data_IF_494711052651
#
_entry.id   IF_494711052651
#
_cell.length_a   1.000
_cell.length_b   1.000
_cell.length_c   1.000
_cell.angle_alpha   90.00
_cell.angle_beta   90.00
_cell.angle_gamma   90.00
#
_symmetry.space_group_name_H-M   'P 1'
#
loop_
_entity.id
_entity.type
_entity.pdbx_description
1 polymer ?
#
# COMPACT_ATOMS: atom_id res chain seq x y z
N UNK A 1 -34.55 -35.38 -17.29
CA UNK A 1 -35.86 -34.06 -17.43
C UNK A 1 -36.83 -35.34 -18.21
N UNK A 2 -37.61 -35.43 -17.65
CA UNK A 2 -38.83 -36.09 -18.01
C UNK A 2 -39.57 -36.35 -19.05
N UNK A 3 -39.94 -37.21 -20.18
CA UNK A 3 -40.44 -36.88 -21.32
C UNK A 3 -41.67 -37.44 -20.67
N UNK A 4 -42.79 -36.66 -20.84
CA UNK A 4 -44.24 -36.38 -20.33
C UNK A 4 -44.95 -36.23 -21.60
N UNK A 5 -44.98 -37.43 -22.83
CA UNK A 5 -45.77 -37.62 -23.86
C UNK A 5 -46.09 -39.30 -23.98
N UNK A 6 -46.74 -39.43 -23.29
CA UNK A 6 -47.64 -40.97 -23.73
C UNK A 6 -48.68 -41.04 -22.94
N UNK A 7 -49.75 -41.04 -23.54
CA UNK A 7 -51.39 -41.37 -23.15
C UNK A 7 -51.44 -43.12 -23.51
N UNK A 8 -51.15 -43.52 -22.68
CA UNK A 8 -51.06 -45.50 -23.35
C UNK A 8 -52.74 -45.63 -22.04
N UNK A 9 -53.60 -46.46 -22.78
CA UNK A 9 -54.55 -46.65 -21.94
C UNK A 9 -56.12 -45.60 -21.33
N UNK A 10 -56.79 -45.66 -22.46
CA UNK A 10 -58.24 -45.52 -22.30
C UNK A 10 -59.47 -45.93 -23.56
N UNK A 11 -58.94 -47.08 -23.71
CA UNK A 11 -59.88 -47.72 -24.57
C UNK A 11 -60.73 -48.77 -23.59
N UNK A 12 -61.75 -47.83 -23.73
CA UNK A 12 -63.37 -47.99 -23.11
C UNK A 12 -63.82 -49.21 -24.63
N UNK A 13 -63.55 -50.47 -24.89
CA UNK A 13 -64.26 -50.90 -25.80
C UNK A 13 -65.72 -51.22 -25.16
N UNK A 14 -67.09 -51.31 -25.48
CA UNK A 14 -68.00 -51.84 -24.81
C UNK A 14 -68.30 -53.35 -25.41
N UNK A 15 -68.39 -54.17 -24.60
CA UNK A 15 -69.17 -55.86 -24.70
C UNK A 15 -70.16 -55.90 -25.23
N UNK A 16 -70.48 -56.60 -26.57
CA UNK A 16 -71.87 -56.67 -26.86
C UNK A 16 -72.32 -57.75 -25.95
N UNK A 17 -73.81 -57.62 -25.20
CA UNK A 17 -74.50 -59.09 -25.28
C UNK A 17 -76.04 -58.05 -24.33
N UNK A 18 -76.29 -58.95 -24.81
CA UNK A 18 -78.41 -58.83 -24.24
C UNK A 18 -79.45 -58.13 -24.54
N UNK A 19 -79.94 -58.90 -25.62
CA UNK A 19 -81.54 -58.53 -25.90
C UNK A 19 -82.05 -58.10 -24.86
N UNK A 20 -83.59 -57.26 -25.00
CA UNK A 20 -84.46 -56.95 -24.24
C UNK A 20 -84.46 -55.44 -23.73
N UNK A 21 -85.88 -54.84 -24.19
CA UNK A 21 -86.05 -53.72 -24.23
C UNK A 21 -86.95 -53.54 -23.03
N UNK A 22 -87.05 -52.20 -22.84
CA UNK A 22 -88.00 -51.31 -22.28
C UNK A 22 -87.78 -49.78 -22.53
N UNK A 23 -88.97 -48.94 -22.69
CA UNK A 23 -89.36 -47.36 -22.75
C UNK A 23 -88.15 -46.52 -21.48
N UNK A 24 -87.71 -45.39 -22.01
CA UNK A 24 -87.55 -44.24 -21.06
C UNK A 24 -87.33 -42.96 -22.05
N UNK A 25 -88.54 -42.11 -21.16
CA UNK A 25 -88.81 -40.68 -22.20
C UNK A 25 -87.61 -39.74 -21.58
N UNK A 26 -86.35 -40.01 -21.32
CA UNK A 26 -85.64 -38.70 -20.77
C UNK A 26 -84.35 -38.31 -21.62
N UNK A 27 -84.05 -39.20 -23.01
CA UNK A 27 -83.07 -39.12 -23.43
C UNK A 27 -82.60 -37.59 -24.51
N UNK A 28 -83.95 -36.76 -24.52
CA UNK A 28 -83.97 -35.50 -25.12
C UNK A 28 -83.34 -34.50 -24.73
N UNK A 29 -83.67 -34.44 -23.18
CA UNK A 29 -83.10 -33.49 -22.19
C UNK A 29 -82.05 -33.26 -21.98
N UNK A 30 -80.98 -34.22 -22.26
CA UNK A 30 -79.41 -34.36 -21.96
C UNK A 30 -78.76 -34.24 -23.02
N UNK A 31 -79.31 -34.55 -24.27
CA UNK A 31 -78.99 -34.56 -25.53
C UNK A 31 -78.56 -33.15 -25.94
N UNK A 32 -79.33 -32.27 -25.88
CA UNK A 32 -79.94 -30.87 -26.70
C UNK A 32 -78.79 -29.89 -25.74
N UNK A 33 -78.29 -30.12 -23.94
CA UNK A 33 -77.19 -29.18 -23.26
C UNK A 33 -75.88 -29.88 -24.07
N UNK A 34 -76.02 -31.14 -24.65
CA UNK A 34 -74.69 -31.68 -24.71
C UNK A 34 -73.75 -31.09 -26.35
N UNK A 35 -74.97 -31.07 -27.41
CA UNK A 35 -75.01 -30.02 -28.58
C UNK A 35 -74.61 -29.24 -28.38
N UNK A 36 -75.38 -28.50 -27.32
CA UNK A 36 -74.86 -26.81 -27.53
C UNK A 36 -73.01 -26.73 -26.35
N UNK A 37 -73.09 -27.66 -25.52
CA UNK A 37 -71.60 -27.77 -25.36
C UNK A 37 -70.50 -28.14 -25.99
N UNK A 38 -70.49 -28.96 -26.81
CA UNK A 38 -69.86 -29.56 -28.24
C UNK A 38 -69.66 -28.54 -29.18
N UNK A 39 -70.87 -27.52 -30.01
CA UNK A 39 -70.57 -26.48 -30.65
C UNK A 39 -70.19 -25.20 -29.77
N UNK A 40 -70.25 -24.65 -28.40
CA UNK A 40 -69.76 -23.98 -28.17
C UNK A 40 -67.76 -24.24 -27.49
N UNK A 41 -67.74 -25.38 -27.16
CA UNK A 41 -66.67 -25.71 -27.42
C UNK A 41 -65.69 -25.64 -28.73
N UNK A 42 -66.38 -26.01 -29.60
CA UNK A 42 -65.92 -26.00 -31.12
C UNK A 42 -65.88 -24.52 -31.44
N UNK A 43 -66.68 -24.02 -31.60
CA UNK A 43 -66.30 -22.10 -31.87
C UNK A 43 -65.15 -21.37 -30.62
N UNK A 44 -65.40 -21.63 -29.34
CA UNK A 44 -64.51 -21.64 -28.62
C UNK A 44 -62.78 -22.13 -28.77
N UNK A 45 -62.63 -23.29 -29.35
CA UNK A 45 -61.30 -23.37 -29.70
C UNK A 45 -61.08 -22.87 -30.82
N UNK A 46 -62.02 -22.50 -32.07
CA UNK A 46 -61.71 -22.15 -33.19
C UNK A 46 -60.87 -20.36 -32.57
N UNK A 47 -61.67 -19.73 -31.75
CA UNK A 47 -61.52 -18.52 -31.80
C UNK A 47 -59.94 -18.91 -30.51
N UNK A 48 -60.15 -19.53 -29.74
CA UNK A 48 -58.29 -19.79 -28.93
C UNK A 48 -57.32 -20.02 -30.20
N UNK A 49 -57.23 -20.85 -30.82
CA UNK A 49 -56.64 -21.09 -31.90
C UNK A 49 -56.07 -19.84 -32.61
N UNK A 50 -56.82 -19.26 -32.75
CA UNK A 50 -56.80 -17.82 -34.03
C UNK A 50 -55.61 -16.87 -33.00
N UNK A 51 -56.52 -16.88 -31.75
CA UNK A 51 -55.63 -15.79 -30.77
C UNK A 51 -54.45 -16.63 -30.32
N UNK A 52 -53.98 -17.81 -30.27
CA UNK A 52 -52.77 -18.55 -29.99
C UNK A 52 -51.83 -17.97 -31.28
N UNK A 53 -52.10 -18.16 -32.14
CA UNK A 53 -51.76 -18.02 -33.85
C UNK A 53 -51.25 -16.62 -33.86
N UNK A 54 -51.86 -15.68 -33.52
CA UNK A 54 -51.58 -14.25 -33.92
C UNK A 54 -50.85 -14.03 -32.10
N UNK A 55 -50.87 -14.55 -31.36
CA UNK A 55 -49.79 -14.70 -30.01
C UNK A 55 -48.47 -15.00 -30.49
N UNK A 56 -48.54 -16.14 -31.14
CA UNK A 56 -47.06 -17.02 -31.74
C UNK A 56 -46.52 -15.89 -32.81
N UNK A 57 -47.29 -15.23 -33.61
CA UNK A 57 -46.98 -14.31 -34.96
C UNK A 57 -45.50 -13.32 -34.40
N UNK A 58 -46.73 -12.52 -33.33
CA UNK A 58 -46.25 -11.51 -32.48
C UNK A 58 -45.04 -11.80 -31.47
N UNK A 59 -45.01 -13.21 -31.05
CA UNK A 59 -43.55 -13.52 -30.40
C UNK A 59 -42.46 -13.79 -31.46
N UNK A 60 -42.91 -14.37 -32.14
CA UNK A 60 -41.67 -14.47 -33.47
C UNK A 60 -40.91 -13.45 -33.58
N UNK A 61 -42.16 -12.34 -34.55
CA UNK A 61 -41.56 -10.98 -34.64
C UNK A 61 -40.61 -10.12 -34.04
N UNK A 62 -41.40 -10.40 -32.55
CA UNK A 62 -40.51 -9.79 -31.06
C UNK A 62 -39.11 -10.21 -31.37
N UNK A 63 -39.37 -11.72 -31.05
CA UNK A 63 -37.45 -12.38 -31.07
C UNK A 63 -36.75 -12.32 -32.25
N UNK A 64 -37.22 -12.30 -33.07
CA UNK A 64 -36.44 -11.77 -34.29
C UNK A 64 -35.89 -10.46 -34.07
N UNK A 65 -36.90 -9.31 -33.60
CA UNK A 65 -36.82 -7.88 -33.71
C UNK A 65 -35.33 -8.24 -32.39
N UNK A 66 -35.60 -8.82 -31.43
CA UNK A 66 -34.47 -8.61 -30.12
C UNK A 66 -33.02 -9.57 -31.02
N UNK A 67 -33.28 -10.19 -31.64
CA UNK A 67 -32.14 -10.92 -32.18
C UNK A 67 -31.42 -10.60 -33.15
N UNK A 68 -32.11 -9.04 -33.98
CA UNK A 68 -31.15 -8.45 -34.74
C UNK A 68 -30.65 -7.18 -33.74
N UNK A 69 -31.66 -6.92 -32.76
CA UNK A 69 -30.73 -5.75 -32.11
C UNK A 69 -29.80 -5.63 -31.33
N UNK A 70 -29.29 -7.27 -30.40
CA UNK A 70 -28.55 -7.77 -30.41
C UNK A 70 -27.09 -8.74 -30.97
N UNK A 71 -27.34 -8.69 -32.07
CA UNK A 71 -26.14 -8.64 -33.43
C UNK A 71 -25.95 -7.62 -33.52
N UNK A 72 -26.45 -6.65 -33.69
CA UNK A 72 -26.06 -5.33 -34.10
C UNK A 72 -24.91 -5.17 -33.05
N UNK A 73 -26.10 -4.80 -31.40
CA UNK A 73 -24.83 -4.76 -30.46
C UNK A 73 -23.80 -5.16 -30.36
N UNK A 74 -23.83 -6.54 -30.48
CA UNK A 74 -22.74 -7.31 -30.07
C UNK A 74 -21.57 -6.89 -30.96
N UNK A 75 -22.02 -7.00 -32.38
CA UNK A 75 -20.89 -6.12 -33.16
C UNK A 75 -20.07 -4.72 -32.84
N UNK A 76 -21.24 -4.17 -32.59
CA UNK A 76 -20.64 -2.69 -32.07
C UNK A 76 -19.60 -2.59 -30.91
N UNK A 77 -20.13 -3.44 -29.72
CA UNK A 77 -19.44 -3.68 -28.63
C UNK A 77 -18.29 -4.19 -29.02
N UNK A 78 -17.93 -5.51 -29.80
CA UNK A 78 -16.98 -5.84 -30.33
C UNK A 78 -15.75 -4.77 -31.49
N UNK A 79 -16.42 -4.08 -32.16
CA UNK A 79 -15.60 -2.98 -32.80
C UNK A 79 -15.26 -2.34 -31.84
N UNK A 80 -15.83 -1.55 -30.85
CA UNK A 80 -15.27 -0.49 -30.07
C UNK A 80 -14.60 -1.41 -29.10
N UNK A 81 -14.45 -2.50 -28.65
CA UNK A 81 -13.42 -2.98 -27.84
C UNK A 81 -12.12 -3.12 -28.62
N UNK A 82 -12.47 -3.47 -29.48
CA UNK A 82 -11.00 -3.76 -30.75
C UNK A 82 -10.18 -2.35 -31.06
N UNK A 83 -11.39 -1.18 -30.86
CA UNK A 83 -10.37 -0.02 -31.13
C UNK A 83 -9.87 0.66 -29.90
N UNK A 84 -10.27 0.57 -28.63
CA UNK A 84 -9.94 0.44 -27.73
C UNK A 84 -8.35 0.05 -26.88
N UNK A 85 -8.64 -1.49 -27.72
CA UNK A 85 -7.62 -2.03 -27.29
C UNK A 85 -6.27 -1.89 -28.30
N UNK A 86 -6.23 -1.18 -29.31
CA UNK A 86 -5.64 -1.10 -30.32
C UNK A 86 -4.75 0.21 -29.63
N UNK A 87 -5.77 1.48 -29.15
CA UNK A 87 -5.10 2.52 -28.37
C UNK A 87 -4.80 2.51 -27.47
N UNK A 88 -4.92 1.48 -26.13
CA UNK A 88 -4.10 1.16 -25.02
C UNK A 88 -2.42 0.18 -25.23
N UNK A 89 -2.69 -0.61 -26.66
CA UNK A 89 -1.72 -1.24 -26.93
C UNK A 89 -0.22 0.05 -27.51
N UNK A 90 -0.89 0.99 -28.24
CA UNK A 90 -0.04 1.97 -28.44
C UNK A 90 0.46 2.92 -27.63
N UNK A 91 -0.17 3.72 -26.67
CA UNK A 91 -0.30 4.32 -25.56
C UNK A 91 0.85 3.53 -24.31
N UNK A 92 0.57 2.15 -24.38
CA UNK A 92 1.73 1.31 -23.73
C UNK A 92 2.91 1.20 -24.10
N UNK A 93 2.92 0.92 -25.69
CA UNK A 93 4.50 1.35 -26.62
C UNK A 93 5.19 2.97 -26.68
N UNK A 94 4.14 4.08 -26.33
CA UNK A 94 4.66 5.29 -25.73
C UNK A 94 5.26 4.85 -24.94
N UNK A 95 4.97 4.57 -23.89
CA UNK A 95 5.12 4.11 -22.16
C UNK A 95 6.24 3.70 -22.17
N UNK A 96 6.54 2.44 -22.77
CA UNK A 96 7.79 1.88 -22.47
C UNK A 96 8.55 2.48 -23.27
N UNK A 97 8.78 2.90 -24.31
CA UNK A 97 10.03 4.52 -25.22
C UNK A 97 9.76 5.59 -23.84
N UNK A 98 9.10 5.96 -23.46
CA UNK A 98 9.74 6.94 -22.01
C UNK A 98 10.35 6.63 -21.49
N UNK A 99 10.01 5.39 -20.89
CA UNK A 99 10.74 4.58 -19.69
C UNK A 99 12.21 4.16 -20.23
N UNK A 100 12.34 3.40 -21.60
CA UNK A 100 13.40 3.17 -21.79
C UNK A 100 14.45 4.61 -22.03
N UNK A 101 13.73 5.77 -22.45
CA UNK A 101 14.52 7.00 -22.43
C UNK A 101 15.02 7.69 -21.04
N UNK A 102 14.03 7.62 -19.95
CA UNK A 102 14.99 7.80 -18.66
C UNK A 102 15.58 6.83 -18.71
N UNK A 103 15.87 5.52 -18.39
CA UNK A 103 16.11 4.45 -17.97
C UNK A 103 17.81 4.84 -18.82
N UNK A 104 18.44 5.29 -19.74
CA UNK A 104 18.96 5.77 -20.64
C UNK A 104 20.15 6.68 -19.89
N UNK A 105 19.23 7.87 -19.47
CA UNK A 105 19.74 8.99 -19.40
C UNK A 105 19.84 9.22 -17.83
N UNK A 106 19.54 8.39 -16.75
CA UNK A 106 19.81 8.07 -15.50
C UNK A 106 21.43 7.25 -15.70
N UNK A 107 21.57 6.32 -17.10
CA UNK A 107 22.59 5.08 -16.71
C UNK A 107 23.80 6.43 -17.25
N UNK A 108 23.34 7.28 -18.37
CA UNK A 108 24.66 8.42 -18.76
C UNK A 108 24.71 9.21 -17.43
N UNK A 109 24.24 9.88 -16.64
CA UNK A 109 24.23 10.92 -15.71
C UNK A 109 25.10 10.07 -14.00
N UNK A 110 24.50 8.61 -14.27
CA UNK A 110 25.64 7.91 -13.47
C UNK A 110 26.93 7.69 -13.72
N UNK A 111 26.90 7.31 -15.40
CA UNK A 111 28.72 7.44 -15.59
C UNK A 111 29.02 8.62 -15.33
N UNK A 112 28.85 9.83 -15.86
CA UNK A 112 29.09 11.14 -15.81
C UNK A 112 29.63 11.13 -14.09
N UNK A 113 28.77 11.15 -13.08
CA UNK A 113 29.39 11.20 -11.65
C UNK A 113 30.08 10.27 -11.37
N UNK A 114 30.47 8.89 -11.55
CA UNK A 114 31.34 8.59 -11.12
C UNK A 114 32.51 8.95 -11.78
N UNK A 115 32.60 8.94 -13.27
CA UNK A 115 34.13 9.63 -13.75
C UNK A 115 34.52 11.13 -12.81
N UNK A 116 33.14 12.28 -12.13
CA UNK A 116 33.63 13.26 -12.13
C UNK A 116 34.14 12.55 -10.06
N UNK A 117 33.81 11.70 -9.82
CA UNK A 117 34.14 11.39 -8.81
C UNK A 117 35.33 10.65 -8.71
N UNK A 118 36.14 9.98 -10.18
CA UNK A 118 37.16 9.55 -10.26
C UNK A 118 38.50 10.83 -9.98
N UNK A 119 37.77 11.95 -10.75
CA UNK A 119 38.89 13.13 -11.31
C UNK A 119 38.93 13.86 -9.85
N UNK A 120 37.50 13.96 -8.99
CA UNK A 120 37.80 14.54 -7.86
C UNK A 120 38.82 13.86 -6.90
N UNK A 121 39.05 12.22 -7.00
CA UNK A 121 40.21 11.55 -6.07
C UNK A 121 41.24 11.44 -6.68
N UNK A 122 41.85 11.38 -7.66
CA UNK A 122 42.81 11.91 -7.99
C UNK A 122 43.26 13.36 -7.75
N UNK A 123 42.44 13.98 -7.94
CA UNK A 123 42.75 15.69 -7.48
C UNK A 123 43.68 15.67 -6.12
N UNK A 124 42.17 14.66 -5.10
CA UNK A 124 42.99 14.60 -4.30
C UNK A 124 43.65 13.93 -3.55
N UNK A 125 44.44 12.99 -4.54
CA UNK A 125 45.63 12.43 -3.81
C UNK A 125 47.02 12.89 -4.64
N UNK A 126 46.71 14.13 -5.68
CA UNK A 126 47.55 15.19 -6.15
C UNK A 126 48.09 16.01 -4.55
N UNK A 127 46.51 16.60 -4.60
CA UNK A 127 46.97 17.36 -3.04
C UNK A 127 47.22 17.46 -1.97
N UNK A 128 47.39 15.66 -1.63
CA UNK A 128 47.67 15.19 -0.45
C UNK A 128 49.52 14.70 -0.94
N UNK A 129 49.71 14.55 -2.35
CA UNK A 129 51.11 14.37 -2.06
C UNK A 129 51.76 15.72 -2.18
N UNK A 130 51.08 16.90 -2.66
CA UNK A 130 51.77 18.12 -2.57
C UNK A 130 52.05 18.83 -1.39
N UNK A 131 50.83 18.39 -0.29
CA UNK A 131 51.04 18.61 1.29
C UNK A 131 52.13 18.21 1.70
N UNK A 132 52.02 16.69 1.40
CA UNK A 132 53.26 16.05 2.00
C UNK A 132 54.38 16.43 1.70
N UNK A 133 54.91 16.74 0.57
CA UNK A 133 55.99 17.46 0.26
C UNK A 133 56.36 18.94 0.84
N UNK A 134 55.15 19.35 1.03
CA UNK A 134 55.17 21.16 1.55
C UNK A 134 55.54 20.91 3.08
N UNK A 135 54.76 19.66 3.60
CA UNK A 135 55.09 19.44 5.17
C UNK A 135 56.33 19.46 5.65
N UNK A 136 57.63 19.17 5.01
CA UNK A 136 58.89 18.96 5.40
C UNK A 136 59.68 19.97 5.00
N UNK A 137 59.48 20.66 3.72
CA UNK A 137 60.35 21.49 3.12
C UNK A 137 59.83 23.14 3.65
N UNK A 138 60.95 24.00 4.36
CA UNK A 138 61.11 25.60 4.78
C UNK A 138 60.44 26.08 6.17
N UNK A 139 61.00 26.51 6.68
CA UNK A 139 60.94 27.47 8.18
C UNK A 139 59.39 27.28 8.36
N UNK A 140 58.55 27.90 7.25
CA UNK A 140 57.26 28.63 7.25
C UNK A 140 56.16 26.91 7.70
N UNK A 141 56.68 25.92 6.72
CA UNK A 141 56.25 24.34 7.31
C UNK A 141 56.29 23.87 9.04
N UNK A 142 57.33 23.92 9.10
CA UNK A 142 57.58 24.05 10.51
C UNK A 142 57.10 24.44 11.73
N UNK A 143 56.89 25.42 11.50
CA UNK A 143 56.14 26.89 12.62
C UNK A 143 54.29 26.39 12.38
N UNK A 144 54.34 26.01 10.80
CA UNK A 144 52.71 25.98 10.88
C UNK A 144 52.42 24.47 11.59
N UNK A 145 53.43 23.32 11.80
CA UNK A 145 52.87 22.14 12.29
C UNK A 145 53.31 22.06 14.02
N UNK A 146 54.16 23.15 14.08
CA UNK A 146 54.19 23.55 15.53
C UNK A 146 52.11 23.67 15.82
N UNK A 147 52.08 25.13 15.32
CA UNK A 147 50.92 25.77 15.62
C UNK A 147 49.37 24.55 15.51
N UNK A 148 49.82 23.73 14.55
CA UNK A 148 49.02 22.53 14.11
C UNK A 148 48.78 21.94 15.63
N UNK A 149 49.99 21.05 15.86
CA UNK A 149 50.04 20.30 17.33
C UNK A 149 49.24 20.89 18.48
N UNK A 150 49.71 22.64 18.60
CA UNK A 150 48.89 22.77 19.59
C UNK A 150 47.49 23.09 19.21
N UNK A 151 46.96 23.31 18.38
CA UNK A 151 45.47 23.09 18.38
C UNK A 151 44.81 21.71 18.25
N UNK A 152 45.38 20.79 18.02
CA UNK A 152 45.38 19.42 18.25
C UNK A 152 44.09 18.39 19.49
N UNK A 153 44.22 19.17 20.29
CA UNK A 153 44.25 19.26 21.62
C UNK A 153 42.43 19.63 22.05
N UNK A 154 42.62 20.59 21.33
CA UNK A 154 41.36 21.76 20.93
C UNK A 154 40.61 20.97 20.14
N UNK A 155 40.83 20.51 18.76
CA UNK A 155 40.05 19.64 17.49
C UNK A 155 39.54 17.99 18.58
N UNK A 156 40.77 17.38 19.36
CA UNK A 156 40.46 16.39 20.20
C UNK A 156 39.07 16.76 20.78
N UNK A 157 39.41 17.99 22.05
CA UNK A 157 37.95 18.12 22.71
C UNK A 157 36.86 18.56 22.18
N UNK A 158 36.81 19.13 20.66
CA UNK A 158 35.77 19.01 20.20
C UNK A 158 35.45 18.51 19.09
N UNK A 159 35.88 17.11 19.04
CA UNK A 159 36.24 15.69 18.66
C UNK A 159 34.81 14.89 19.47
N UNK A 160 35.50 15.04 20.80
CA UNK A 160 34.62 13.98 21.92
C UNK A 160 33.48 15.14 22.30
N UNK A 161 33.11 16.15 22.07
CA UNK A 161 31.52 16.63 22.30
C UNK A 161 30.85 17.02 20.85
N UNK A 162 31.62 16.94 19.65
CA UNK A 162 30.48 15.88 18.34
C UNK A 162 30.25 14.90 18.50
N UNK A 163 30.68 14.07 19.28
CA UNK A 163 30.84 12.16 19.12
C UNK A 163 29.52 12.13 20.12
N UNK A 164 29.54 12.70 21.41
CA UNK A 164 28.19 13.14 22.19
C UNK A 164 27.19 13.48 21.28
N UNK A 165 27.11 14.08 20.58
CA UNK A 165 25.96 14.89 19.67
C UNK A 165 25.69 13.45 18.85
N UNK A 166 26.48 13.06 18.11
CA UNK A 166 26.58 11.63 17.54
C UNK A 166 25.67 10.65 17.85
N UNK A 167 26.36 10.69 19.38
CA UNK A 167 25.62 9.39 20.46
C UNK A 167 23.88 9.67 20.40
N UNK A 168 23.71 11.10 20.74
CA UNK A 168 22.33 11.77 20.83
C UNK A 168 21.32 11.74 19.61
N UNK A 169 21.80 12.04 18.67
CA UNK A 169 21.00 11.91 17.20
C UNK A 169 20.71 10.19 16.91
N UNK A 170 21.64 9.29 17.44
CA UNK A 170 21.00 7.95 16.58
C UNK A 170 20.28 7.66 18.06
N UNK A 171 19.97 7.91 19.68
CA UNK A 171 19.36 8.18 20.18
C UNK A 171 17.66 8.54 19.69
N UNK A 172 17.92 9.83 19.42
CA UNK A 172 16.74 11.04 18.67
C UNK A 172 16.45 9.83 17.71
N UNK A 173 16.86 9.46 16.88
CA UNK A 173 16.96 8.51 15.37
C UNK A 173 15.91 7.09 15.62
N UNK A 174 16.79 6.19 16.82
CA UNK A 174 16.13 5.07 17.22
C UNK A 174 14.69 5.19 18.18
N UNK A 175 14.48 6.08 19.00
CA UNK A 175 13.42 6.98 19.23
C UNK A 175 12.20 7.15 18.01
N UNK A 176 12.55 7.97 16.78
CA UNK A 176 11.78 8.34 15.80
C UNK A 176 11.25 7.05 14.85
N UNK A 177 11.81 5.88 14.71
CA UNK A 177 11.98 4.64 14.20
C UNK A 177 11.81 4.03 14.84
N UNK A 178 11.19 3.81 16.36
CA UNK A 178 10.53 2.99 17.32
C UNK A 178 9.00 3.31 17.07
N UNK A 179 8.26 2.32 16.91
CA UNK A 179 6.77 2.07 17.23
C UNK A 179 6.35 2.62 18.49
N UNK A 180 6.95 2.18 19.76
CA UNK A 180 6.86 2.11 20.79
C UNK A 180 7.26 3.41 21.87
N UNK A 181 8.05 4.71 21.25
CA UNK A 181 8.51 5.95 21.39
C UNK A 181 7.32 6.75 21.19
N UNK A 182 6.44 7.39 22.17
CA UNK A 182 5.48 8.53 21.89
C UNK A 182 6.21 9.76 21.18
N UNK A 183 5.38 10.49 20.13
CA UNK A 183 6.07 11.56 19.53
C UNK A 183 6.51 12.84 20.70
N UNK A 184 5.75 13.01 21.96
CA UNK A 184 6.10 13.93 22.82
C UNK A 184 7.47 13.46 23.83
N UNK A 185 7.64 12.29 23.49
CA UNK A 185 9.49 12.06 24.12
C UNK A 185 10.26 12.80 22.76
N UNK A 186 10.05 11.98 21.67
CA UNK A 186 11.09 12.27 20.78
C UNK A 186 11.14 14.26 20.59
N UNK A 187 9.87 14.89 20.84
CA UNK A 187 10.19 16.65 20.85
C UNK A 187 10.67 16.87 21.58
N UNK A 188 10.67 16.25 23.11
CA UNK A 188 11.94 16.31 24.25
C UNK A 188 13.11 16.15 24.31
N UNK A 189 13.52 14.89 23.64
CA UNK A 189 15.04 14.86 22.86
C UNK A 189 15.46 15.93 22.37
N UNK A 190 14.64 16.12 20.77
CA UNK A 190 15.06 17.50 19.94
C UNK A 190 15.45 18.55 20.97
N UNK A 191 14.83 19.27 21.58
CA UNK A 191 15.18 20.20 22.72
C UNK A 191 15.74 20.04 22.91
N UNK A 192 16.30 19.20 24.42
CA UNK A 192 17.33 18.73 24.62
C UNK A 192 18.84 18.99 23.86
N UNK A 193 18.32 18.58 22.64
CA UNK A 193 19.87 18.38 21.71
C UNK A 193 20.08 19.73 21.29
N UNK A 194 19.19 20.51 20.96
CA UNK A 194 19.10 22.15 20.50
C UNK A 194 19.99 22.85 21.61
N UNK A 195 19.43 22.77 22.88
CA UNK A 195 20.11 23.39 23.99
C UNK A 195 21.03 23.01 24.81
N UNK A 196 21.82 22.10 24.13
CA UNK A 196 22.58 21.41 24.59
C UNK A 196 23.99 21.43 23.87
N UNK A 197 23.71 21.27 22.39
CA UNK A 197 24.77 22.35 21.38
C UNK A 197 24.75 23.47 22.08
N UNK A 198 23.56 24.64 21.73
CA UNK A 198 24.05 25.60 22.01
C UNK A 198 25.21 26.34 23.22
N UNK A 199 24.64 25.68 24.30
CA UNK A 199 25.74 25.58 25.60
C UNK A 199 27.01 25.27 25.32
N UNK A 200 27.08 24.27 24.23
CA UNK A 200 28.61 23.80 24.26
C UNK A 200 29.70 24.94 23.44
N UNK A 201 30.53 25.54 24.12
CA UNK A 201 31.54 26.42 23.18
C UNK A 201 32.36 25.87 22.33
N UNK A 202 32.73 25.02 22.75
CA UNK A 202 33.91 23.91 21.44
C UNK A 202 33.07 23.98 20.21
N UNK A 203 31.89 23.83 20.39
CA UNK A 203 30.99 23.65 18.73
C UNK A 203 29.84 24.87 18.65
N UNK A 204 30.18 25.90 19.35
CA UNK A 204 29.28 27.37 19.14
C UNK A 204 30.11 27.38 17.58
N UNK A 205 30.93 27.95 16.77
CA UNK A 205 31.14 28.23 15.84
C UNK A 205 30.80 26.94 14.44
N UNK A 206 30.26 26.10 14.81
CA UNK A 206 29.89 25.07 13.82
C UNK A 206 28.23 25.58 12.87
N UNK A 207 27.57 26.75 14.23
CA UNK A 207 26.28 26.88 13.77
C UNK A 207 25.50 25.57 14.04
N UNK A 208 25.20 24.15 14.52
CA UNK A 208 24.77 23.27 14.48
C UNK A 208 22.71 23.76 14.09
N UNK A 209 22.71 24.57 15.37
CA UNK A 209 21.69 24.64 15.02
C UNK A 209 20.05 24.58 13.78
N UNK A 210 20.87 25.30 12.75
CA UNK A 210 19.87 24.86 11.53
C UNK A 210 19.87 23.75 10.99
N UNK A 211 21.13 23.11 10.84
CA UNK A 211 21.13 21.73 10.76
C UNK A 211 20.82 20.71 11.43
N UNK A 212 20.62 20.77 12.68
CA UNK A 212 19.87 20.16 13.43
C UNK A 212 18.42 20.13 13.67
N UNK A 213 17.75 21.57 13.20
CA UNK A 213 16.35 21.96 12.67
C UNK A 213 16.30 21.61 11.93
N UNK A 214 16.98 21.15 10.81
CA UNK A 214 16.69 20.51 9.44
C UNK A 214 16.27 19.18 9.47
N UNK A 215 17.77 18.41 10.36
CA UNK A 215 18.11 16.69 10.79
C UNK A 215 16.06 16.36 11.23
N UNK A 216 15.82 17.09 12.37
CA UNK A 216 14.27 17.16 13.19
C UNK A 216 12.99 17.17 11.83
N UNK A 217 13.44 17.88 11.28
CA UNK A 217 12.22 18.23 9.76
C UNK A 217 12.72 17.05 8.93
N UNK A 218 13.60 16.91 8.06
CA UNK A 218 13.39 15.80 6.87
C UNK A 218 14.28 14.84 7.14
N UNK A 219 14.95 14.36 8.36
CA UNK A 219 15.02 13.34 8.25
C UNK A 219 14.58 11.89 8.78
N UNK A 220 13.57 11.41 7.69
CA UNK A 220 12.49 10.28 7.63
C UNK A 220 13.53 8.58 7.35
N UNK A 221 14.49 8.53 7.32
CA UNK A 221 15.19 7.83 7.19
C UNK A 221 15.58 6.20 8.29
N UNK A 222 14.99 5.33 8.24
CA UNK A 222 14.70 4.57 9.27
C UNK A 222 15.29 3.04 8.21
N UNK A 223 16.06 2.47 8.79
CA UNK A 223 16.37 0.65 8.28
C UNK A 223 15.33 0.28 8.64
N UNK A 224 15.28 -1.26 7.90
CA UNK A 224 14.10 -2.21 8.38
C UNK A 224 13.85 -2.94 9.86
N UNK A 225 12.52 -3.17 9.97
CA UNK A 225 11.50 -3.19 11.79
C UNK A 225 13.15 -4.41 12.39
N UNK A 226 13.78 -5.31 11.46
CA UNK A 226 14.66 -6.42 11.77
C UNK A 226 16.13 -6.02 11.89
N UNK A 227 16.35 -4.53 11.74
CA UNK A 227 17.80 -4.08 11.45
C UNK A 227 18.25 -3.93 13.29
N UNK A 228 19.55 -4.55 13.32
CA UNK A 228 20.39 -4.13 14.46
C UNK A 228 21.49 -3.19 14.23
N UNK A 229 21.93 -2.92 13.10
CA UNK A 229 22.58 -1.63 13.03
C UNK A 229 22.08 -0.41 12.95
N UNK A 230 22.02 -0.02 14.30
CA UNK A 230 21.38 1.47 14.18
C UNK A 230 21.89 2.65 13.74
N UNK A 231 22.79 2.28 13.21
CA UNK A 231 23.94 3.25 12.01
C UNK A 231 23.13 3.42 10.32
N UNK A 232 22.50 2.14 10.33
CA UNK A 232 21.96 2.67 8.76
C UNK A 232 20.35 3.68 8.90
N UNK A 233 19.75 3.49 10.50
CA UNK A 233 19.23 4.91 10.56
C UNK A 233 19.45 6.15 10.50
N UNK A 234 18.65 7.33 9.97
CA UNK A 234 19.43 8.82 10.36
C UNK A 234 20.05 9.02 8.56
N UNK A 235 19.90 9.14 7.18
CA UNK A 235 20.51 9.34 6.54
C UNK A 235 21.17 10.90 6.26
N UNK A 236 20.46 11.45 6.89
CA UNK A 236 20.73 13.32 6.64
C UNK A 236 21.60 13.79 7.81
N UNK A 237 21.20 12.55 9.05
CA UNK A 237 21.93 13.15 10.32
C UNK A 237 23.66 12.48 10.35
N UNK A 238 23.87 11.84 9.20
CA UNK A 238 25.34 10.94 9.24
C UNK A 238 26.06 12.26 7.97
N UNK A 239 25.35 12.89 7.09
CA UNK A 239 25.45 13.59 6.47
C UNK A 239 25.90 15.01 7.21
N UNK A 240 25.12 15.42 7.91
CA UNK A 240 25.51 16.41 8.48
C UNK A 240 26.49 16.39 9.52
N UNK A 241 26.61 15.27 10.49
CA UNK A 241 27.58 14.94 10.82
C UNK A 241 29.58 14.67 10.43
N UNK A 242 28.70 14.57 8.80
CA UNK A 242 30.35 14.36 8.14
C UNK A 242 30.92 15.54 8.04
N UNK A 243 29.63 16.63 8.15
CA UNK A 243 30.07 17.96 7.13
C UNK A 243 30.52 18.97 8.85
N UNK A 244 29.78 18.86 9.73
CA UNK A 244 30.45 19.17 10.75
C UNK A 244 32.07 18.71 11.40
N UNK A 245 32.20 17.51 11.31
CA UNK A 245 33.56 16.71 11.46
C UNK A 245 34.58 17.38 10.60
N UNK A 246 34.15 17.60 8.97
CA UNK A 246 35.45 18.59 8.08
C UNK A 246 35.51 19.90 8.63
N UNK A 247 34.79 20.60 8.92
CA UNK A 247 34.19 21.86 9.35
C UNK A 247 35.41 22.30 10.72
N UNK A 248 35.17 21.08 11.74
CA UNK A 248 35.93 21.25 12.80
C UNK A 248 37.68 21.08 12.04
N UNK A 249 38.08 20.44 11.40
CA UNK A 249 39.54 20.10 11.03
C UNK A 249 39.73 21.27 9.86
N UNK A 250 39.37 21.76 8.98
CA UNK A 250 39.00 23.14 8.48
C UNK A 250 39.18 24.14 9.52
N UNK A 251 38.29 24.67 10.61
CA UNK A 251 38.84 25.46 11.79
C UNK A 251 40.14 25.19 12.29
N UNK A 252 40.51 23.93 12.54
CA UNK A 252 41.55 24.02 13.15
C UNK A 252 42.36 24.20 12.37
N UNK A 253 43.10 24.00 10.98
CA UNK A 253 43.86 24.75 9.87
C UNK A 253 43.63 26.10 9.89
N UNK A 254 42.46 26.16 9.82
CA UNK A 254 42.70 27.97 9.96
C UNK A 254 43.15 29.03 10.65
N UNK A 255 43.05 28.30 12.55
CA UNK A 255 43.36 28.53 13.69
C UNK A 255 45.37 28.54 13.48
N UNK A 256 45.20 27.46 13.02
CA UNK A 256 47.07 27.25 13.28
C UNK A 256 48.09 27.89 11.72
N UNK A 257 47.24 28.69 11.23
CA UNK A 257 47.63 29.88 9.73
C UNK A 257 47.64 30.83 10.52
N UNK A 258 46.24 31.06 10.63
CA UNK A 258 46.02 32.25 12.05
C UNK A 258 47.61 32.55 12.75
N UNK A 259 47.77 31.40 13.53
CA UNK A 259 48.93 31.75 14.67
C UNK A 259 50.43 31.65 13.71
N UNK A 260 50.67 30.84 12.74
CA UNK A 260 51.81 31.39 12.05
C UNK A 260 52.12 32.92 11.37
N UNK A 261 50.52 33.55 10.81
CA UNK A 261 51.14 34.94 10.19
C UNK A 261 51.00 35.81 11.19
N UNK A 262 50.62 35.36 12.64
CA UNK A 262 50.62 36.03 14.02
C UNK A 262 51.98 36.51 14.33
N UNK A 263 52.49 35.02 14.16
CA UNK A 263 54.01 35.15 14.64
C UNK A 263 55.00 35.86 13.70
N UNK A 264 55.03 35.56 12.04
CA UNK A 264 55.73 36.27 11.82
C UNK A 264 55.71 37.62 11.09
N UNK A 265 54.16 38.32 11.70
CA UNK A 265 54.23 40.06 12.19
C UNK A 265 54.82 40.11 12.92
N UNK A 266 54.98 39.40 14.43
CA UNK A 266 55.60 40.08 15.36
C UNK A 266 57.00 40.11 15.61
N UNK A 267 57.44 38.93 14.82
CA UNK A 267 59.07 38.71 14.65
C UNK A 267 59.48 39.91 13.60
N UNK A 268 58.87 40.57 12.84
CA UNK A 268 58.68 42.31 11.99
C UNK A 268 59.02 43.22 12.65
N UNK A 269 58.82 42.85 14.33
CA UNK A 269 58.31 44.22 15.12
C UNK A 269 59.78 43.99 15.85
N UNK A 270 60.67 42.88 15.96
CA UNK A 270 61.76 42.84 16.79
C UNK A 270 62.81 43.58 16.37
N UNK A 271 62.72 43.15 14.66
CA UNK A 271 63.99 43.54 13.44
C UNK A 271 64.19 45.07 13.53
N UNK A 272 63.24 46.13 14.20
CA UNK A 272 62.86 47.57 14.27
C UNK A 272 64.19 48.40 15.29
N UNK A 273 64.94 47.27 15.92
CA UNK A 273 66.17 47.89 16.80
C UNK A 273 67.27 47.29 16.38
N UNK A 274 67.65 47.73 14.95
CA UNK A 274 69.25 47.07 14.69
C UNK A 274 70.05 47.81 13.26
N UNK A 275 70.55 48.57 13.75
CA UNK A 275 71.41 49.87 13.16
C UNK A 275 71.87 49.15 11.75
N UNK A 276 71.56 50.14 10.54
CA UNK A 276 72.45 50.44 9.53
C UNK A 276 72.85 49.69 8.43
N UNK A 277 71.99 49.36 7.48
CA UNK A 277 72.96 48.47 6.51
C UNK A 277 72.01 47.49 5.21
N UNK A 278 71.28 47.97 4.23
CA UNK A 278 70.65 47.62 3.02
C UNK A 278 69.72 47.52 2.31
N UNK A 279 69.57 48.75 1.44
CA UNK A 279 67.83 49.34 1.08
C UNK A 279 67.54 48.63 -0.30
N UNK A 280 68.51 47.60 -0.39
CA UNK A 280 68.51 47.07 -1.52
C UNK A 280 67.72 45.55 -1.40
N UNK A 281 67.47 44.76 0.08
CA UNK A 281 66.91 43.26 0.45
C UNK A 281 65.33 44.35 0.67
N UNK A 282 65.23 45.16 0.74
CA UNK A 282 63.37 45.54 0.90
C UNK A 282 62.89 45.35 0.19
N UNK A 283 62.90 45.69 -1.10
CA UNK A 283 62.49 46.07 -2.09
C UNK A 283 61.66 44.61 -3.20
N UNK A 284 62.77 43.54 -2.39
CA UNK A 284 62.37 42.25 -2.99
C UNK A 284 61.39 41.57 -1.76
N UNK A 285 61.52 41.88 -0.78
CA UNK A 285 60.83 41.58 0.81
C UNK A 285 59.02 42.03 0.69
N UNK A 286 59.37 43.42 -0.15
CA UNK A 286 57.79 44.19 0.10
C UNK A 286 57.23 43.09 -1.49
N UNK A 287 57.60 43.78 -2.84
CA UNK A 287 57.11 43.11 -3.71
C UNK A 287 56.69 41.50 -3.65
N UNK A 288 57.76 40.98 -2.62
CA UNK A 288 57.11 39.48 -2.82
C UNK A 288 55.78 38.93 -1.43
N UNK A 289 55.73 39.94 -0.64
CA UNK A 289 54.46 40.31 0.52
C UNK A 289 53.47 40.08 -0.47
N UNK A 290 53.66 41.54 -1.19
CA UNK A 290 52.38 41.98 -1.95
C UNK A 290 52.05 41.66 -3.15
N UNK A 291 53.23 40.44 -3.88
CA UNK A 291 53.09 39.21 -4.67
C UNK A 291 52.07 38.16 -3.46
N UNK A 292 52.18 38.03 -2.90
CA UNK A 292 51.37 36.72 -1.74
C UNK A 292 50.15 37.12 -1.31
N UNK A 293 50.10 38.18 -1.13
CA UNK A 293 48.88 39.08 -0.66
C UNK A 293 47.80 38.92 -2.05
N UNK A 294 48.43 39.06 -3.29
CA UNK A 294 47.40 38.89 -4.07
C UNK A 294 47.38 37.80 -4.47
N UNK A 295 47.95 37.18 -4.37
CA UNK A 295 47.58 35.09 -4.64
C UNK A 295 46.55 35.09 -3.81
N UNK A 296 46.43 35.20 -2.63
CA UNK A 296 45.77 34.60 -1.58
C UNK A 296 44.49 35.27 -1.56
N UNK A 297 44.05 36.91 -1.98
CA UNK A 297 42.96 37.56 -2.05
C UNK A 297 42.40 36.48 -3.67
N UNK A 298 42.87 36.30 -4.42
CA UNK A 298 42.81 35.49 -5.67
C UNK A 298 42.03 34.21 -5.46
N UNK A 299 42.96 33.42 -4.20
CA UNK A 299 42.23 32.10 -3.59
C UNK A 299 40.94 32.17 -3.10
N UNK A 300 41.04 33.27 -2.23
CA UNK A 300 39.86 33.64 -1.44
C UNK A 300 38.85 33.63 -2.45
N UNK A 301 38.69 35.03 -2.97
CA UNK A 301 37.81 34.82 -4.39
C UNK A 301 37.54 33.70 -4.81
N UNK A 302 38.09 32.62 -5.82
CA UNK A 302 38.04 31.28 -5.88
C UNK A 302 37.10 30.45 -5.47
N UNK A 303 37.67 30.39 -3.75
CA UNK A 303 36.97 30.00 -3.06
C UNK A 303 35.77 30.28 -2.21
N UNK A 304 35.48 31.69 -2.87
CA UNK A 304 33.47 32.21 -2.36
C UNK A 304 33.27 31.86 -3.82
N UNK A 305 33.78 32.06 -4.81
CA UNK A 305 32.62 31.47 -5.77
C UNK A 305 32.23 30.01 -6.03
N UNK A 306 33.47 29.31 -5.78
CA UNK A 306 33.16 27.89 -5.60
C UNK A 306 31.81 27.51 -4.20
N UNK A 307 31.93 28.46 -3.23
CA UNK A 307 30.84 28.03 -1.99
C UNK A 307 29.32 28.71 -3.08
N UNK A 308 29.66 29.95 -3.38
CA UNK A 308 28.33 30.18 -3.88
C UNK A 308 27.82 29.36 -5.25
N UNK A 309 28.83 28.62 -5.84
CA UNK A 309 28.11 27.37 -6.90
C UNK A 309 27.29 26.26 -6.16
N UNK A 310 28.01 25.85 -5.15
CA UNK A 310 28.15 24.80 -4.49
C UNK A 310 26.16 24.85 -3.40
N UNK A 311 26.32 26.30 -2.94
CA UNK A 311 25.18 26.76 -2.45
C UNK A 311 24.23 26.59 -3.39
N UNK A 312 24.27 27.76 -4.56
CA UNK A 312 23.25 27.14 -5.74
C UNK A 312 22.73 25.75 -6.16
N UNK A 313 23.72 25.19 -6.48
CA UNK A 313 23.52 23.42 -6.62
C UNK A 313 22.80 22.75 -5.54
N UNK A 314 23.31 22.70 -4.09
CA UNK A 314 22.45 22.53 -3.15
C UNK A 314 21.01 22.79 -3.13
N UNK A 315 20.76 24.07 -3.31
CA UNK A 315 19.23 24.87 -3.92
C UNK A 315 18.04 23.83 -4.85
N UNK A 316 19.08 23.97 -5.66
CA UNK A 316 18.30 23.23 -7.27
C UNK A 316 18.40 21.71 -6.95
N UNK A 317 19.05 21.13 -6.38
CA UNK A 317 18.81 19.62 -5.83
C UNK A 317 18.12 19.81 -4.77
N UNK A 318 17.89 20.78 -4.02
CA UNK A 318 16.38 20.28 -2.88
C UNK A 318 15.20 20.79 -3.20
N UNK A 319 15.16 21.76 -4.58
CA UNK A 319 14.18 21.85 -5.18
C UNK A 319 13.45 20.81 -5.76
N UNK A 320 14.43 20.18 -6.86
CA UNK A 320 13.96 18.96 -7.55
C UNK A 320 13.61 17.94 -6.31
N UNK A 321 14.31 17.54 -5.36
CA UNK A 321 14.07 16.66 -4.38
C UNK A 321 12.34 16.60 -4.15
N UNK A 322 12.11 18.16 -3.53
CA UNK A 322 11.00 18.40 -3.00
C UNK A 322 9.88 18.15 -4.32
N UNK A 323 10.41 18.03 -5.52
CA UNK A 323 8.95 18.34 -6.84
C UNK A 323 8.84 16.46 -6.85
N UNK A 324 10.39 15.94 -6.70
CA UNK A 324 9.92 14.11 -6.61
C UNK A 324 8.88 13.53 -5.33
N UNK A 325 9.03 14.17 -4.11
CA UNK A 325 8.49 13.83 -2.99
C UNK A 325 7.14 14.20 -3.52
N UNK A 326 6.67 15.07 -3.87
CA UNK A 326 5.26 15.93 -4.49
C UNK A 326 4.88 14.15 -5.35
N UNK A 327 5.36 14.13 -6.24
CA UNK A 327 5.28 13.40 -6.73
C UNK A 327 4.99 12.20 -6.54
N UNK A 328 5.73 11.29 -5.60
CA UNK A 328 5.64 10.11 -4.98
C UNK A 328 4.63 9.94 -4.03
N UNK A 329 4.48 11.53 -3.40
CA UNK A 329 3.58 11.27 -2.32
C UNK A 329 1.81 11.03 -3.59
N UNK A 330 1.85 12.19 -4.63
CA UNK A 330 0.65 11.97 -5.39
C UNK A 330 0.51 10.58 -6.02
N UNK A 331 1.60 9.79 -6.59
CA UNK A 331 1.20 8.59 -6.96
C UNK A 331 1.21 8.09 -5.85
N UNK A 332 1.71 7.96 -4.53
CA UNK A 332 1.46 6.51 -3.60
C UNK A 332 -0.19 7.09 -2.85
N UNK A 333 -0.45 8.04 -3.03
CA UNK A 333 -2.25 8.20 -3.05
C UNK A 333 -2.78 8.00 -4.34
N UNK A 334 -2.87 7.87 -5.35
CA UNK A 334 -3.43 7.42 -6.36
C UNK A 334 -3.36 5.85 -6.55
N UNK A 335 -2.18 5.35 -5.92
CA UNK A 335 -1.91 3.65 -5.87
C UNK A 335 -3.18 3.25 -4.37
N UNK A 336 -3.28 3.81 -3.70
CA UNK A 336 -3.88 3.73 -2.52
C UNK A 336 -5.37 3.95 -2.75
N UNK A 337 -5.61 4.98 -3.65
CA UNK A 337 -7.26 5.30 -3.73
C UNK A 337 -7.68 3.95 -4.78
N UNK A 338 -6.77 3.44 -6.15
CA UNK A 338 -6.89 2.61 -6.91
C UNK A 338 -7.27 1.18 -6.04
N UNK A 339 -5.99 0.77 -5.25
CA UNK A 339 -6.18 -0.47 -4.24
C UNK A 339 -7.59 -0.80 -3.37
N UNK A 340 -7.84 0.81 -3.15
CA UNK A 340 -9.43 0.55 -2.36
C UNK A 340 -10.44 0.65 -3.32
N UNK A 341 -10.36 1.19 -4.24
CA UNK A 341 -11.29 0.89 -5.09
C UNK A 341 -11.87 -0.68 -6.15
N UNK A 342 -10.10 -1.43 -6.17
CA UNK A 342 -10.63 -2.61 -6.25
C UNK A 342 -10.76 -3.56 -4.94
N UNK A 343 -10.74 -3.63 -3.65
CA UNK A 343 -11.16 -3.83 -2.83
C UNK A 343 -12.33 -3.48 -2.66
N UNK A 344 -13.47 -2.53 -2.98
CA UNK A 344 -14.46 -2.36 -2.61
C UNK A 344 -15.02 -3.33 -3.69
N UNK A 345 -14.87 -3.30 -4.99
CA UNK A 345 -15.11 -3.79 -6.19
C UNK A 345 -15.36 -5.72 -5.99
N UNK A 346 -13.82 -5.99 -5.02
CA UNK A 346 -14.14 -7.29 -4.58
C UNK A 346 -14.76 -7.87 -3.87
N UNK A 347 -14.74 -6.95 -2.78
CA UNK A 347 -15.57 -7.34 -1.63
C UNK A 347 -17.41 -7.01 -1.89
N UNK A 348 -17.74 -6.18 -3.01
CA UNK A 348 -19.44 -6.20 -3.51
C UNK A 348 -19.57 -7.09 -3.76
N UNK A 349 -18.60 -7.88 -5.17
CA UNK A 349 -18.68 -9.15 -5.88
C UNK A 349 -19.18 -10.86 -4.77
N UNK A 350 -18.11 -10.30 -3.76
CA UNK A 350 -18.35 -11.15 -2.39
C UNK A 350 -19.75 -11.12 -1.96
N UNK A 351 -19.93 -9.75 -1.17
CA UNK A 351 -21.36 -9.95 -0.47
C UNK A 351 -22.21 -10.46 -1.37
N UNK A 352 -22.50 -10.57 -2.72
CA UNK A 352 -23.50 -11.22 -3.71
C UNK A 352 -24.18 -12.58 -3.35
N UNK A 353 -22.27 -13.15 -3.14
CA UNK A 353 -22.07 -14.82 -3.08
C UNK A 353 -22.50 -14.68 -1.22
N UNK A 354 -22.10 -13.98 -0.72
CA UNK A 354 -22.40 -13.95 1.00
C UNK A 354 -23.80 -13.95 1.03
N UNK A 355 -24.49 -12.98 0.23
CA UNK A 355 -25.96 -13.13 0.55
C UNK A 355 -26.71 -14.39 0.25
N UNK A 356 -26.28 -15.03 -1.01
CA UNK A 356 -26.60 -16.13 -1.64
C UNK A 356 -26.51 -17.19 -0.07
N UNK A 357 -25.08 -17.01 0.35
CA UNK A 357 -24.92 -18.55 1.58
C UNK A 357 -26.18 -17.82 2.63
N UNK A 358 -26.09 -16.80 3.50
CA UNK A 358 -26.60 -16.00 4.12
C UNK A 358 -28.09 -16.79 3.91
N UNK A 359 -28.68 -16.05 3.17
CA UNK A 359 -30.32 -17.07 2.49
C UNK A 359 -29.85 -18.03 3.27
N UNK A 360 -28.95 -18.93 2.39
CA UNK A 360 -29.30 -20.66 3.19
C UNK A 360 -29.13 -20.78 4.65
N UNK A 361 -28.59 -19.80 5.51
CA UNK A 361 -28.03 -20.40 6.64
C UNK A 361 -29.29 -19.59 7.04
N UNK A 362 -30.22 -19.18 6.66
CA UNK A 362 -31.35 -18.38 7.63
C UNK A 362 -32.71 -19.75 7.15
N UNK A 363 -32.17 -20.36 6.51
CA UNK A 363 -32.67 -21.87 6.07
C UNK A 363 -32.92 -22.73 7.19
N UNK A 364 -31.30 -22.94 7.73
CA UNK A 364 -31.17 -23.54 8.90
C UNK A 364 -31.27 -22.91 9.98
N UNK A 365 -31.34 -21.59 10.38
CA UNK A 365 -32.12 -21.22 10.94
C UNK A 365 -33.10 -22.27 11.59
N UNK A 366 -34.11 -21.55 10.76
CA UNK A 366 -35.34 -21.75 10.50
C UNK A 366 -35.84 -23.44 10.98
N UNK A 367 -35.06 -24.21 10.58
CA UNK A 367 -34.88 -25.65 10.45
C UNK A 367 -34.89 -26.35 12.07
N UNK A 368 -33.77 -25.06 12.33
CA UNK A 368 -33.27 -25.65 13.70
C UNK A 368 -34.45 -25.10 14.50
N UNK A 369 -35.27 -24.12 14.13
CA UNK A 369 -35.95 -23.35 15.31
C UNK A 369 -37.26 -24.55 15.67
N UNK A 370 -37.32 -25.20 14.31
CA UNK A 370 -38.62 -26.33 14.01
C UNK A 370 -37.87 -27.65 14.68
N UNK A 371 -37.20 -27.89 14.10
CA UNK A 371 -36.34 -28.89 14.91
C UNK A 371 -36.30 -28.86 16.81
N UNK A 372 -35.97 -27.81 17.26
CA UNK A 372 -35.92 -27.47 18.68
C UNK A 372 -37.56 -27.28 19.22
N UNK A 373 -38.80 -26.77 18.64
CA UNK A 373 -39.91 -27.01 19.10
C UNK A 373 -40.46 -27.98 19.21
N UNK A 374 -40.02 -28.75 18.14
CA UNK A 374 -40.77 -30.67 18.42
C UNK A 374 -39.78 -31.13 19.15
N UNK A 375 -38.73 -31.07 19.55
CA UNK A 375 -37.72 -31.22 20.71
C UNK A 375 -38.40 -31.36 22.19
N UNK A 376 -38.57 -30.04 21.77
CA UNK A 376 -39.50 -29.36 23.73
C UNK A 376 -40.94 -30.09 24.04
N UNK A 377 -41.12 -30.18 22.80
CA UNK A 377 -42.95 -30.41 22.84
C UNK A 377 -43.11 -32.18 23.21
N UNK A 378 -43.90 -32.51 24.05
CA UNK A 378 -44.04 -33.66 24.98
C UNK A 378 -45.22 -34.71 23.73
N UNK A 379 -45.59 -33.38 23.35
CA UNK A 379 -46.96 -34.01 21.95
C UNK A 379 -46.67 -34.84 20.81
N UNK A 380 -44.89 -34.67 20.23
CA UNK A 380 -44.51 -34.99 19.21
C UNK A 380 -43.29 -36.32 19.45
N UNK A 381 -43.92 -36.91 18.41
CA UNK A 381 -42.51 -38.53 18.21
C UNK A 381 -41.63 -38.19 18.19
N UNK A 382 -40.68 -38.94 18.83
CA UNK A 382 -39.33 -38.69 18.36
C UNK A 382 -38.88 -38.72 17.41
N UNK A 383 -39.21 -39.74 16.27
CA UNK A 383 -39.20 -39.83 14.83
C UNK A 383 -39.05 -38.66 13.69
N UNK A 384 -40.20 -37.48 14.02
CA UNK A 384 -40.45 -37.06 13.59
C UNK A 384 -38.75 -35.65 13.75
N UNK A 385 -38.53 -35.49 14.99
CA UNK A 385 -37.18 -35.02 15.33
C UNK A 385 -35.97 -35.69 14.34
N UNK A 386 -36.16 -36.97 14.50
CA UNK A 386 -34.65 -38.03 13.59
C UNK A 386 -34.90 -37.55 12.19
N UNK A 387 -36.23 -37.31 11.82
CA UNK A 387 -36.40 -37.14 10.30
C UNK A 387 -35.74 -35.68 9.90
N UNK A 388 -36.07 -34.72 11.03
CA UNK A 388 -35.72 -33.51 10.70
C UNK A 388 -34.15 -33.47 10.85
N UNK A 389 -33.95 -33.88 11.74
CA UNK A 389 -31.87 -33.73 12.27
C UNK A 389 -31.32 -35.02 10.56
N UNK A 390 -32.02 -35.34 10.06
CA UNK A 390 -31.12 -36.08 8.71
C UNK A 390 -32.07 -35.24 7.78
N UNK A 391 -32.39 -34.59 7.41
CA UNK A 391 -32.86 -33.12 6.41
C UNK A 391 -31.99 -32.28 6.73
N UNK A 392 -31.72 -32.00 8.17
CA UNK A 392 -30.88 -30.75 8.30
C UNK A 392 -29.37 -31.17 7.78
N UNK A 393 -28.86 -31.96 7.91
CA UNK A 393 -27.44 -32.60 7.75
C UNK A 393 -27.42 -32.44 6.08
N UNK A 394 -28.47 -33.31 5.26
CA UNK A 394 -28.53 -33.08 4.33
C UNK A 394 -28.57 -31.85 3.38
N UNK A 395 -29.50 -30.90 3.59
CA UNK A 395 -29.80 -29.62 3.30
C UNK A 395 -27.66 -28.88 3.42
N UNK A 396 -27.70 -29.03 4.63
CA UNK A 396 -26.06 -28.38 4.80
C UNK A 396 -25.10 -29.41 4.37
N UNK A 397 -24.74 -30.17 3.64
CA UNK A 397 -23.96 -31.03 2.74
C UNK A 397 -23.93 -30.62 1.46
N UNK A 398 -25.15 -29.25 1.08
CA UNK A 398 -24.92 -28.97 -0.15
C UNK A 398 -23.82 -27.79 -0.24
N UNK A 399 -23.38 -27.56 -1.34
CA UNK A 399 -22.18 -26.95 -1.85
C UNK A 399 -22.41 -25.39 -1.19
N UNK A 400 -23.69 -25.06 -1.41
CA UNK A 400 -22.95 -23.37 -0.63
C UNK A 400 -22.94 -23.62 0.93
N UNK A 401 -23.27 -24.61 1.55
CA UNK A 401 -22.44 -24.40 3.15
C UNK A 401 -21.38 -25.06 3.52
N UNK A 402 -20.68 -26.48 2.52
CA UNK A 402 -20.23 -26.89 2.43
C UNK A 402 -18.95 -26.50 3.23
N UNK A 403 -18.57 -25.65 2.99
CA UNK A 403 -17.33 -24.49 3.79
C UNK A 403 -17.49 -24.22 5.12
N UNK A 404 -18.69 -24.25 5.72
CA UNK A 404 -18.48 -23.47 6.88
C UNK A 404 -18.59 -24.47 7.56
N UNK A 405 -18.37 -26.01 7.67
CA UNK A 405 -18.22 -27.70 8.05
C UNK A 405 -19.03 -27.73 9.32
N UNK A 406 -20.47 -27.36 8.65
CA UNK A 406 -21.71 -27.31 10.11
C UNK A 406 -22.12 -28.78 10.45
N UNK A 407 -21.62 -30.31 10.03
CA UNK A 407 -22.32 -31.28 10.18
C UNK A 407 -21.87 -31.44 11.80
N UNK A 408 -20.35 -31.66 12.24
CA UNK A 408 -19.76 -31.42 13.47
C UNK A 408 -20.40 -30.21 14.48
N UNK A 409 -21.03 -29.48 14.58
CA UNK A 409 -21.45 -28.21 15.13
C UNK A 409 -23.19 -28.97 15.37
N UNK A 410 -23.44 -29.49 13.99
CA UNK A 410 -25.44 -29.90 14.03
C UNK A 410 -24.95 -30.90 14.98
N UNK A 411 -24.08 -32.34 14.81
CA UNK A 411 -24.21 -33.43 15.55
C UNK A 411 -24.25 -32.76 17.12
N UNK A 412 -23.52 -32.05 17.78
CA UNK A 412 -23.12 -31.46 19.21
C UNK A 412 -24.31 -30.96 19.73
N UNK A 413 -24.92 -30.03 18.42
CA UNK A 413 -26.70 -29.57 19.18
C UNK A 413 -28.03 -30.56 19.01
N UNK A 414 -27.22 -30.79 17.86
CA UNK A 414 -28.44 -32.67 18.51
C UNK A 414 -28.44 -33.45 19.98
N UNK A 415 -27.10 -33.92 19.80
CA UNK A 415 -26.59 -34.69 21.12
C UNK A 415 -27.20 -33.95 22.55
N UNK A 416 -26.70 -32.61 22.19
CA UNK A 416 -26.10 -32.06 23.38
C UNK A 416 -27.78 -30.67 24.11
N UNK A 417 -28.04 -29.95 23.07
CA UNK A 417 -28.67 -28.91 23.27
C UNK A 417 -30.32 -29.60 23.77
N UNK A 418 -30.41 -29.14 24.94
CA UNK A 418 -32.03 -29.92 25.59
C UNK A 418 -32.56 -28.68 26.20
N UNK A 419 -32.15 -27.22 25.70
CA UNK A 419 -32.49 -26.14 26.35
C UNK A 419 -33.85 -25.80 25.80
N UNK A 420 -34.92 -26.06 26.96
CA UNK A 420 -36.39 -25.82 26.52
C UNK A 420 -36.73 -24.54 27.29
N UNK A 421 -37.48 -23.66 26.74
CA UNK A 421 -38.53 -22.61 27.45
C UNK A 421 -39.60 -23.20 28.53
N UNK A 422 -40.24 -22.34 29.34
CA UNK A 422 -41.30 -22.68 30.22
C UNK A 422 -42.52 -23.57 29.33
N UNK A 423 -43.15 -24.33 29.75
CA UNK A 423 -43.87 -25.01 28.92
C UNK A 423 -45.41 -24.13 28.68
N UNK A 424 -45.37 -22.91 28.92
CA UNK A 424 -46.65 -21.94 29.28
C UNK A 424 -45.99 -20.97 28.14
N UNK A 425 -44.35 -20.67 27.23
CA UNK A 425 -44.03 -19.50 26.46
C UNK A 425 -44.02 -20.29 25.20
N UNK A 426 -44.94 -19.85 24.48
CA UNK A 426 -45.30 -20.34 22.99
C UNK A 426 -43.69 -19.25 21.71
N UNK A 427 -43.10 -18.74 22.40
CA UNK A 427 -41.73 -18.54 21.42
C UNK A 427 -41.05 -19.26 21.48
N UNK A 428 -41.02 -20.01 19.86
CA UNK A 428 -40.13 -21.13 19.68
C UNK A 428 -38.47 -20.46 19.81
N UNK A 429 -38.34 -19.16 19.66
CA UNK A 429 -36.79 -18.72 19.44
C UNK A 429 -36.08 -18.54 20.66
N UNK A 430 -36.88 -19.15 22.30
CA UNK A 430 -36.31 -19.25 23.44
C UNK A 430 -35.85 -20.66 23.72
N UNK A 431 -36.05 -21.38 22.76
CA UNK A 431 -35.57 -22.69 23.16
C UNK A 431 -34.19 -23.05 22.05
N UNK A 432 -33.49 -23.92 23.04
CA UNK A 432 -32.18 -24.47 21.94
C UNK A 432 -30.64 -23.22 21.90
N UNK A 433 -30.35 -23.08 23.35
CA UNK A 433 -29.04 -22.01 23.60
C UNK A 433 -28.01 -22.14 22.75
N UNK A 434 -27.86 -23.47 22.46
CA UNK A 434 -26.67 -24.07 21.91
C UNK A 434 -26.90 -24.11 20.75
N UNK A 435 -28.14 -24.08 19.93
CA UNK A 435 -28.03 -23.64 18.55
C UNK A 435 -27.86 -22.75 18.35
N UNK A 436 -28.27 -21.43 19.03
CA UNK A 436 -27.90 -20.12 18.77
C UNK A 436 -26.52 -19.66 19.05
N UNK A 437 -25.59 -20.43 19.60
CA UNK A 437 -24.33 -20.18 19.80
C UNK A 437 -23.39 -20.43 18.51
N UNK A 438 -24.01 -21.30 18.46
CA UNK A 438 -23.31 -22.11 16.17
C UNK A 438 -23.69 -21.07 15.41
N UNK A 439 -25.38 -20.71 15.38
CA UNK A 439 -25.87 -20.07 14.26
C UNK A 439 -25.21 -18.78 13.83
N UNK A 440 -24.35 -17.97 15.22
CA UNK A 440 -23.83 -16.79 15.04
C UNK A 440 -22.32 -16.76 15.19
N UNK A 441 -21.23 -18.45 15.73
CA UNK A 441 -20.04 -18.95 15.04
C UNK A 441 -20.22 -18.83 13.41
N UNK A 442 -21.55 -19.74 12.86
CA UNK A 442 -21.37 -19.93 11.22
C UNK A 442 -21.63 -18.28 10.57
N UNK A 443 -22.37 -17.91 11.16
CA UNK A 443 -21.93 -16.18 10.54
C UNK A 443 -21.03 -15.62 10.29
N UNK A 444 -20.23 -15.42 11.88
CA UNK A 444 -19.31 -14.90 11.59
C UNK A 444 -18.10 -15.50 11.08
N UNK A 445 -17.86 -16.63 10.61
CA UNK A 445 -17.61 -17.56 10.14
C UNK A 445 -17.52 -16.91 8.26
N UNK A 446 -18.70 -17.09 7.91
CA UNK A 446 -19.34 -16.63 6.71
C UNK A 446 -18.39 -15.40 6.09
N UNK A 447 -18.91 -14.59 7.41
CA UNK A 447 -17.91 -12.90 6.61
C UNK A 447 -16.55 -13.00 6.88
N UNK A 448 -16.26 -13.68 7.53
CA UNK A 448 -14.30 -14.08 7.50
C UNK A 448 -14.00 -14.33 6.57
N UNK A 449 -14.53 -15.18 5.54
CA UNK A 449 -14.09 -15.69 4.82
C UNK A 449 -14.80 -14.95 3.61
N UNK A 450 -15.75 -14.04 3.72
CA UNK A 450 -15.47 -13.15 2.39
C UNK A 450 -14.54 -12.18 2.55
N UNK A 451 -14.74 -11.83 3.73
CA UNK A 451 -13.01 -10.80 4.40
C UNK A 451 -11.82 -11.11 3.29
N UNK A 452 -11.45 -12.86 3.56
CA UNK A 452 -10.08 -13.49 2.91
C UNK A 452 -10.65 -13.35 1.76
N UNK A 453 -11.23 -14.09 1.23
CA UNK A 453 -11.53 -14.21 -0.49
C UNK A 453 -11.39 -12.47 -1.10
N UNK A 454 -11.76 -11.29 -0.57
CA UNK A 454 -12.03 -10.45 -1.38
C UNK A 454 -10.34 -9.97 -1.24
N UNK A 455 -9.56 -10.17 0.23
CA UNK A 455 -8.00 -9.86 0.30
C UNK A 455 -7.35 -10.66 -1.08
N UNK A 456 -7.79 -11.91 -1.17
CA UNK A 456 -7.01 -12.72 -1.94
C UNK A 456 -7.18 -12.25 -3.31
N UNK A 457 -8.45 -11.61 -3.95
CA UNK A 457 -8.92 -11.54 -5.04
C UNK A 457 -7.73 -10.63 -5.04
N UNK A 458 -7.01 -9.22 -4.48
CA UNK A 458 -6.52 -8.06 -4.90
C UNK A 458 -4.95 -8.77 -4.81
N UNK A 459 -4.68 -9.85 -4.14
CA UNK A 459 -3.34 -10.17 -4.05
C UNK A 459 -3.41 -11.09 -5.31
N UNK A 460 -3.53 -11.68 -5.83
CA UNK A 460 -3.73 -12.17 -7.09
C UNK A 460 -3.89 -11.41 -8.23
N UNK A 461 -4.33 -10.06 -8.34
CA UNK A 461 -4.40 -9.28 -9.32
C UNK A 461 -3.11 -8.69 -9.58
N UNK A 462 -2.49 -8.51 -8.28
CA UNK A 462 -1.32 -7.41 -7.80
C UNK A 462 -0.24 -8.40 -8.57
N UNK A 463 0.08 -10.07 -8.69
CA UNK A 463 0.88 -10.83 -9.42
C UNK A 463 0.96 -10.98 -10.62
N UNK A 464 0.10 -10.68 -11.63
CA UNK A 464 -0.70 -10.71 -12.90
C UNK A 464 0.29 -9.92 -13.75
N UNK A 465 0.16 -8.42 -13.47
CA UNK A 465 1.25 -7.32 -13.68
C UNK A 465 2.67 -7.65 -13.59
#
# INVERSE_FOLDING_TARGET
MNNLNDPQDWNIRPERQGDGGDSSKWNYALLVPMLGLAAFRWIWSKESQKEIEEAKVKYEKTIKTIQKDLDVKYRQTVSENSRETAQLELDLEKEKQRAHGYRQALASQSRQLKEERRGMRLEREALENERSRLRYTGPGGALFHGALEKEKEREWRASLALKDIEYRLMERQRAFCSILVSRARRVEMEKDLLVSTAKEPLLAHLEMEDGLRDIFKNDCSCAEYLNTDERRNGSLMWLYLRYWKQQLTLQTHQRAEAAVHMNTMNDRQDWGRGDGGGNSKLNYALIGSMLGIAALRLIRLKFRTKEIIIKETKIKINTQNQELEKKCDSMRLEIKNEISREFQKALEKEKEQEQSTSEALNVVEKMLIDRQWDFCSFLVRRVKVQELEKDLLVHTAKQELEHLKMDKGLRDIFKNDKTCANFLNTDKHRNGSLMWLYLKYWRLQLALQTHQKAEAAILNSQTKE
#
